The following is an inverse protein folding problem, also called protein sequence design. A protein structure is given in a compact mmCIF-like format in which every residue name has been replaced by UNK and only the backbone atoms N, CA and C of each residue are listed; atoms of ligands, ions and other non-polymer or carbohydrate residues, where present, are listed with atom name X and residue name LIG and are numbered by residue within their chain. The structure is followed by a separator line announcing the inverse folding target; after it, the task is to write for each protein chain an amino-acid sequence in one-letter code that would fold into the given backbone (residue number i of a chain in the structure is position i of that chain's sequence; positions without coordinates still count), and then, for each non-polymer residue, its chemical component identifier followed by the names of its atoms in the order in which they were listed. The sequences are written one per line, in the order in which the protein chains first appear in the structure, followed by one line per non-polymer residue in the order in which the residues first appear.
data_IF_370321236230
#
_entry.id   IF_370321236230
#
_cell.length_a   1.000
_cell.length_b   1.000
_cell.length_c   1.000
_cell.angle_alpha   90.00
_cell.angle_beta   90.00
_cell.angle_gamma   90.00
#
_symmetry.space_group_name_H-M   'P 1'
#
loop_
_entity.id
_entity.type
_entity.pdbx_description
1 polymer ?
#
# COMPACT_ATOMS: atom_id res chain seq x y z
N UNK A 1 -15.87 -11.62 -16.51
CA UNK A 1 -15.14 -12.50 -15.72
C UNK A 1 -14.51 -11.95 -13.98
N UNK A 2 -15.22 -11.40 -12.92
CA UNK A 2 -15.13 -11.43 -12.01
C UNK A 2 -14.08 -12.12 -11.28
N UNK A 3 -12.49 -12.10 -10.98
CA UNK A 3 -12.12 -12.71 -9.96
C UNK A 3 -12.07 -12.43 -8.37
N UNK A 4 -12.65 -13.26 -7.79
CA UNK A 4 -12.77 -12.93 -6.27
C UNK A 4 -11.35 -12.83 -6.00
N UNK A 5 -10.76 -12.39 -5.22
CA UNK A 5 -9.16 -12.34 -4.63
C UNK A 5 -9.43 -12.86 -3.22
N UNK A 6 -9.92 -13.74 -3.33
CA UNK A 6 -9.95 -15.21 -1.95
C UNK A 6 -8.13 -14.77 -1.67
N UNK A 7 -7.76 -14.07 -0.51
CA UNK A 7 -6.62 -14.58 0.22
C UNK A 7 -6.80 -16.07 1.07
N UNK A 8 -6.23 -16.95 0.84
CA UNK A 8 -5.70 -17.96 1.69
C UNK A 8 -4.87 -17.97 2.42
N UNK A 9 -5.66 -18.10 3.24
CA UNK A 9 -5.05 -17.99 4.62
C UNK A 9 -3.93 -18.95 5.11
N UNK A 10 -2.86 -18.54 5.02
CA UNK A 10 -1.51 -18.98 5.50
C UNK A 10 -1.51 -18.07 6.43
N UNK A 11 -1.86 -18.03 8.02
CA UNK A 11 -1.35 -17.33 8.91
C UNK A 11 0.09 -16.04 9.02
N UNK A 12 -0.41 -15.01 9.65
CA UNK A 12 0.52 -13.92 9.50
C UNK A 12 0.89 -13.04 8.40
N UNK A 13 -0.09 -12.96 7.74
CA UNK A 13 0.01 -12.31 6.20
C UNK A 13 -0.45 -10.51 6.62
N UNK A 14 0.26 -9.40 6.78
CA UNK A 14 -0.86 -8.30 7.11
C UNK A 14 -0.52 -7.67 5.99
N UNK A 15 -2.04 -7.31 5.52
CA UNK A 15 -2.10 -6.57 3.85
C UNK A 15 -2.13 -4.97 4.18
N UNK A 16 -1.55 -4.46 3.33
CA UNK A 16 -0.97 -3.30 2.98
C UNK A 16 -1.02 -2.43 1.84
N UNK A 17 -1.49 -1.36 1.34
CA UNK A 17 -1.60 -0.89 0.20
C UNK A 17 -1.06 0.14 0.07
N UNK A 18 -0.42 0.33 -1.21
CA UNK A 18 0.47 1.94 -1.79
C UNK A 18 0.16 1.71 -2.63
N UNK A 19 -0.02 3.47 -3.39
CA UNK A 19 -0.27 4.20 -4.64
C UNK A 19 1.24 4.55 -4.63
N UNK A 20 1.80 3.84 -6.26
CA UNK A 20 2.73 4.35 -6.97
C UNK A 20 2.45 5.81 -7.59
N UNK A 21 2.09 6.99 -7.36
CA UNK A 21 1.52 8.08 -7.99
C UNK A 21 2.82 8.42 -8.69
N UNK A 22 2.40 8.62 -9.85
CA UNK A 22 3.19 9.10 -11.22
C UNK A 22 2.57 10.78 -12.04
N UNK A 23 3.47 11.37 -12.13
CA UNK A 23 3.52 12.40 -13.02
C UNK A 23 3.18 12.01 -14.50
N UNK A 24 2.91 13.33 -15.25
CA UNK A 24 3.21 13.15 -16.49
C UNK A 24 4.69 13.21 -16.92
N UNK A 25 5.70 13.40 -16.79
CA UNK A 25 7.10 13.13 -16.32
C UNK A 25 7.69 12.01 -16.09
N UNK A 26 6.76 11.50 -15.31
CA UNK A 26 7.34 10.18 -14.82
C UNK A 26 7.63 10.08 -13.87
N UNK A 27 7.85 11.22 -12.87
CA UNK A 27 8.79 11.01 -11.71
C UNK A 27 7.56 10.75 -10.54
N UNK A 28 7.88 9.79 -9.17
CA UNK A 28 7.17 8.57 -8.52
C UNK A 28 7.37 9.87 -7.08
N UNK A 29 5.94 9.99 -6.85
CA UNK A 29 5.84 10.40 -5.05
C UNK A 29 6.24 9.28 -4.28
N UNK A 30 7.06 9.99 -3.90
CA UNK A 30 7.59 8.45 -2.12
C UNK A 30 7.97 9.50 -0.99
N UNK A 31 7.52 9.29 -0.25
CA UNK A 31 8.14 9.80 1.61
C UNK A 31 9.33 8.93 1.79
N UNK A 32 9.93 10.25 2.84
CA UNK A 32 11.25 9.56 3.55
C UNK A 32 11.15 9.24 4.74
N UNK A 33 10.67 8.25 5.61
CA UNK A 33 10.51 8.03 6.71
C UNK A 33 11.35 8.80 7.90
N UNK A 34 11.14 9.31 8.46
CA UNK A 34 11.69 10.23 9.86
C UNK A 34 12.42 9.53 10.51
N UNK A 35 13.50 9.86 11.33
CA UNK A 35 15.01 9.17 11.78
C UNK A 35 14.51 8.66 13.41
N UNK A 36 13.34 9.13 13.83
CA UNK A 36 12.59 7.98 14.78
C UNK A 36 11.47 7.01 14.73
N UNK A 37 11.12 7.00 13.39
CA UNK A 37 10.47 5.56 13.15
C UNK A 37 11.31 4.34 12.97
N UNK A 38 10.89 2.75 13.00
CA UNK A 38 11.56 1.97 12.45
C UNK A 38 11.63 2.07 10.72
N UNK A 39 12.56 1.24 10.09
CA UNK A 39 13.16 1.77 9.21
C UNK A 39 13.36 3.14 8.64
N UNK A 40 14.20 3.91 9.73
CA UNK A 40 14.59 5.52 10.00
C UNK A 40 15.37 5.60 8.04
N UNK A 41 14.88 6.83 7.25
CA UNK A 41 15.39 7.12 6.20
C UNK A 41 15.44 6.26 5.07
N UNK A 42 14.56 4.87 5.00
CA UNK A 42 13.86 4.17 4.36
C UNK A 42 12.83 5.72 3.48
N UNK A 43 12.81 5.23 2.15
CA UNK A 43 11.49 5.62 1.08
C UNK A 43 10.51 4.86 0.94
N UNK A 44 9.27 5.08 1.37
CA UNK A 44 7.69 4.54 1.17
C UNK A 44 6.99 5.36 0.34
N UNK A 45 5.97 4.38 -0.17
CA UNK A 45 4.82 5.28 -1.03
C UNK A 45 4.16 5.42 -0.20
N UNK A 46 2.70 6.73 -0.22
CA UNK A 46 1.49 6.72 0.60
C UNK A 46 0.92 5.15 0.43
N UNK A 47 0.32 5.38 1.36
CA UNK A 47 -0.50 4.08 1.81
C UNK A 47 -0.30 3.57 3.24
N UNK A 48 -0.84 2.65 3.73
CA UNK A 48 -0.69 2.01 4.79
C UNK A 48 -1.63 0.46 5.08
N UNK A 49 -1.82 -0.28 6.16
CA UNK A 49 -2.51 -1.15 6.68
C UNK A 49 -3.93 -1.18 5.94
N UNK A 50 -4.58 -2.31 5.32
CA UNK A 50 -6.18 -2.59 5.46
C UNK A 50 -6.66 -3.28 6.20
N UNK A 51 -8.13 -2.01 6.81
CA UNK A 51 -8.03 -2.66 8.04
C UNK A 51 -9.02 -4.32 7.82
N UNK A 52 -9.52 -4.45 9.04
CA UNK A 52 -10.42 -5.94 9.07
C UNK A 52 -11.91 -5.18 8.16
N UNK A 53 -12.57 -6.16 7.29
CA UNK A 53 -13.43 -5.91 7.01
C UNK A 53 -13.41 -4.90 5.57
N UNK A 54 -12.40 -4.10 5.58
CA UNK A 54 -11.78 -2.93 4.60
C UNK A 54 -12.00 -3.63 3.08
N UNK A 55 -11.69 -3.18 1.84
CA UNK A 55 -11.25 -3.24 0.55
C UNK A 55 -9.94 -2.83 0.23
N UNK A 56 -9.27 -3.49 -0.61
CA UNK A 56 -7.96 -2.82 -0.56
C UNK A 56 -7.88 -1.47 -1.00
N UNK A 57 -9.43 -1.17 -2.30
CA UNK A 57 -9.45 0.14 -2.70
C UNK A 57 -9.88 0.77 -1.44
N UNK A 58 -10.72 0.51 -0.91
CA UNK A 58 -11.44 1.80 0.36
C UNK A 58 -9.96 2.03 0.95
N UNK A 59 -9.35 1.33 1.53
CA UNK A 59 -8.00 1.28 2.79
C UNK A 59 -7.29 2.08 1.80
N UNK A 60 -6.81 2.17 0.51
CA UNK A 60 -5.77 3.15 -0.28
C UNK A 60 -6.57 4.40 0.03
N UNK A 61 -8.01 4.52 -0.59
CA UNK A 61 -8.39 5.82 -0.76
C UNK A 61 -8.88 6.59 0.84
N UNK A 62 -8.90 5.67 1.62
CA UNK A 62 -9.06 6.36 3.17
C UNK A 62 -7.28 6.66 3.31
N UNK A 63 -6.17 5.68 3.04
CA UNK A 63 -5.01 6.11 3.87
C UNK A 63 -4.51 7.68 3.16
N UNK A 64 -4.58 7.34 1.56
CA UNK A 64 -3.77 8.89 0.65
C UNK A 64 -5.39 10.43 1.41
N UNK A 65 -6.40 9.96 1.39
CA UNK A 65 -6.78 10.78 2.22
C UNK A 65 -6.47 11.36 3.47
N UNK A 66 -5.86 11.08 4.17
CA UNK A 66 -5.13 11.13 5.63
C UNK A 66 -3.85 11.51 5.41
N UNK A 67 -2.76 10.63 4.68
CA UNK A 67 -2.04 11.05 4.76
C UNK A 67 -1.20 12.64 3.74
N UNK A 68 -2.90 12.09 2.72
CA UNK A 68 -2.00 13.56 1.55
C UNK A 68 -3.17 14.42 1.38
N UNK A 69 -4.68 14.21 1.56
CA UNK A 69 -5.02 14.79 2.12
C UNK A 69 -5.94 15.61 0.42
N UNK A 70 -5.41 14.62 -0.50
CA UNK A 70 -6.20 14.21 -2.02
C UNK A 70 -7.58 12.94 -2.04
N UNK A 71 -8.18 13.28 -3.02
CA UNK A 71 -8.70 11.78 -3.72
C UNK A 71 -7.99 11.44 -4.89
N UNK A 72 -8.38 10.28 -5.02
CA UNK A 72 -7.53 9.20 -5.52
C UNK A 72 -8.85 8.63 -6.75
N UNK A 73 -8.64 8.47 -7.93
CA UNK A 73 -9.75 8.24 -9.09
C UNK A 73 -8.90 7.24 -10.08
N UNK A 74 -9.49 6.28 -10.56
CA UNK A 74 -9.07 5.39 -11.65
C UNK A 74 -7.90 4.26 -11.26
N UNK A 75 -7.59 4.25 -9.82
CA UNK A 75 -6.69 3.83 -9.74
C UNK A 75 -6.80 1.91 -9.80
N UNK A 76 -5.47 1.79 -10.27
CA UNK A 76 -5.44 -0.01 -11.16
C UNK A 76 -4.60 -0.86 -10.28
N UNK A 77 -4.45 -1.76 -10.29
CA UNK A 77 -3.41 -3.01 -9.26
C UNK A 77 -2.43 -2.71 -10.35
N UNK A 78 -1.03 -2.55 -9.51
CA UNK A 78 0.56 -2.59 -10.53
C UNK A 78 0.70 -3.92 -10.13
N UNK A 79 1.27 -4.06 -9.09
CA UNK A 79 1.71 -5.80 -8.60
C UNK A 79 1.57 -6.13 -7.35
N UNK A 80 1.43 -7.34 -6.64
CA UNK A 80 1.45 -7.79 -5.38
C UNK A 80 2.79 -8.43 -5.00
N UNK A 81 3.62 -7.31 -3.50
CA UNK A 81 5.19 -8.27 -3.52
C UNK A 81 4.53 -8.64 -1.93
N UNK A 82 5.34 -10.33 -1.75
CA UNK A 82 5.67 -10.55 -0.14
C UNK A 82 6.37 -10.10 0.61
N UNK A 83 6.74 -9.51 1.59
CA UNK A 83 7.87 -9.35 2.01
C UNK A 83 7.91 -10.09 3.23
N UNK A 84 8.99 -10.20 3.53
CA UNK A 84 8.99 -11.27 5.05
C UNK A 84 10.44 -11.44 5.55
N UNK A 85 10.90 -10.52 6.90
CA UNK A 85 11.73 -9.99 7.57
C UNK A 85 11.57 -9.82 8.85
N UNK A 86 12.80 -10.41 9.50
CA UNK A 86 12.59 -10.07 11.66
C UNK A 86 11.42 -10.65 11.96
N UNK A 87 10.73 -11.81 11.23
CA UNK A 87 9.65 -11.61 12.10
C UNK A 87 7.98 -10.92 11.59
N UNK A 88 8.49 -10.20 10.64
CA UNK A 88 6.85 -9.82 10.02
C UNK A 88 7.05 -10.23 8.65
N UNK A 89 5.58 -10.26 8.45
CA UNK A 89 5.25 -10.84 6.82
C UNK A 89 4.06 -9.85 6.40
N UNK A 90 4.20 -8.84 5.29
CA UNK A 90 3.48 -8.24 4.42
C UNK A 90 3.42 -8.78 3.18
N UNK A 91 1.91 -8.75 2.89
CA UNK A 91 1.31 -8.30 1.37
C UNK A 91 1.09 -7.05 0.88
N UNK A 92 2.39 -6.90 0.42
CA UNK A 92 2.00 -5.24 -0.24
C UNK A 92 0.91 -5.23 -1.56
N UNK A 93 0.16 -4.85 -1.73
CA UNK A 93 -0.73 -4.30 -2.89
C UNK A 93 -0.42 -3.12 -3.28
N UNK A 94 0.55 -2.99 -4.44
CA UNK A 94 0.49 -1.66 -5.19
C UNK A 94 -0.38 -1.25 -6.27
N UNK A 95 -0.76 0.05 -5.87
CA UNK A 95 -1.62 0.91 -7.04
C UNK A 95 -1.33 1.60 -7.82
N UNK A 96 -1.45 2.00 -9.02
CA UNK A 96 -1.05 3.22 -9.98
C UNK A 96 -2.51 3.95 -9.99
#
# INVERSE_FOLDING_TARGET
MKREWTVDAGDDLIPVVALCLRDETGRILAQRRPPDRSFAGFWEFPGGKVQPGESRRAALEREIREELGIRIEGIQPLCRRIYRAQGLALALDFFT
#
